data_IF_113900210470
#
_entry.id   IF_113900210470
#
_cell.length_a   1.000
_cell.length_b   1.000
_cell.length_c   1.000
_cell.angle_alpha   90.00
_cell.angle_beta   90.00
_cell.angle_gamma   90.00
#
_symmetry.space_group_name_H-M   'P 1'
#
loop_
_entity.id
_entity.type
_entity.pdbx_description
1 polymer ?
#
# COMPACT_ATOMS: atom_id res chain seq x y z
N UNK A 1 16.09 -16.69 -6.31
CA UNK A 1 16.38 -15.85 -5.86
C UNK A 1 15.19 -14.89 -4.97
N UNK A 2 14.11 -14.91 -5.68
CA UNK A 2 12.78 -14.38 -5.23
C UNK A 2 12.07 -15.30 -4.35
N UNK A 3 12.22 -16.48 -4.15
CA UNK A 3 11.83 -17.44 -3.75
C UNK A 3 12.38 -17.69 -2.11
N UNK A 4 13.71 -17.25 -2.12
CA UNK A 4 13.92 -17.52 -0.61
C UNK A 4 13.78 -16.23 -0.22
N UNK A 5 13.48 -15.49 0.01
CA UNK A 5 13.21 -13.80 -0.36
C UNK A 5 11.37 -13.67 -0.05
N UNK A 6 11.01 -14.76 -0.55
CA UNK A 6 9.82 -14.99 -0.23
C UNK A 6 9.14 -15.97 0.98
N UNK A 7 9.98 -16.72 1.33
CA UNK A 7 9.68 -17.33 2.26
C UNK A 7 10.64 -16.98 3.30
N UNK A 8 11.66 -16.05 3.27
CA UNK A 8 12.04 -15.03 4.73
C UNK A 8 11.41 -14.66 4.82
N UNK A 9 10.54 -13.25 3.91
CA UNK A 9 9.33 -12.86 3.93
C UNK A 9 8.20 -13.00 4.93
N UNK A 10 7.77 -14.38 4.47
CA UNK A 10 6.65 -15.15 5.25
C UNK A 10 6.72 -15.98 6.56
N UNK A 11 7.87 -15.80 7.27
CA UNK A 11 8.64 -16.38 8.21
C UNK A 11 8.53 -15.28 9.33
N UNK A 12 9.25 -14.26 8.40
CA UNK A 12 8.97 -13.31 9.19
C UNK A 12 7.34 -12.65 9.93
N UNK A 13 6.60 -12.36 8.62
CA UNK A 13 5.13 -12.13 9.17
C UNK A 13 4.51 -12.76 9.85
N UNK A 14 4.86 -14.23 9.29
CA UNK A 14 4.40 -15.42 10.71
C UNK A 14 4.70 -14.74 11.87
N UNK A 15 6.23 -14.96 11.98
CA UNK A 15 6.81 -14.76 13.69
C UNK A 15 5.99 -13.53 14.10
N UNK A 16 5.80 -12.00 13.71
CA UNK A 16 5.35 -11.03 13.82
C UNK A 16 3.99 -11.09 14.00
N UNK A 17 3.31 -11.58 13.29
CA UNK A 17 1.55 -11.84 13.09
C UNK A 17 1.47 -12.96 14.85
N UNK A 18 2.15 -14.01 15.12
CA UNK A 18 2.56 -14.75 16.44
C UNK A 18 2.44 -13.92 17.97
N UNK A 19 3.37 -13.27 17.70
CA UNK A 19 4.01 -12.03 18.53
C UNK A 19 3.10 -11.32 18.95
N UNK A 20 2.45 -10.38 17.92
CA UNK A 20 1.62 -9.54 18.44
C UNK A 20 -0.23 -9.55 18.40
N UNK A 21 -0.62 -10.86 18.04
CA UNK A 21 -1.78 -11.96 18.26
C UNK A 21 -2.67 -11.74 17.30
N UNK A 22 -1.77 -11.18 16.01
CA UNK A 22 -2.71 -10.32 15.00
C UNK A 22 -2.95 -11.18 13.64
N UNK A 23 -3.60 -10.93 12.96
CA UNK A 23 -3.47 -11.34 11.05
C UNK A 23 -2.39 -11.38 10.70
N UNK A 24 -1.85 -11.89 9.52
CA UNK A 24 -1.05 -11.83 8.47
C UNK A 24 -0.32 -10.61 8.09
N UNK A 25 -1.81 -10.46 7.24
CA UNK A 25 -2.26 -9.05 6.80
C UNK A 25 -1.84 -8.02 7.20
N UNK A 26 -2.51 -8.04 8.73
CA UNK A 26 -1.88 -6.68 9.60
C UNK A 26 -0.53 -6.61 9.93
N UNK A 27 0.66 -7.93 10.00
CA UNK A 27 1.50 -7.94 10.06
C UNK A 27 2.50 -7.61 9.27
N UNK A 28 1.86 -7.81 8.10
CA UNK A 28 2.69 -7.42 6.68
C UNK A 28 2.49 -6.19 6.23
N UNK A 29 1.72 -5.50 6.94
CA UNK A 29 0.82 -4.04 6.21
C UNK A 29 1.89 -3.58 7.73
N UNK A 30 2.23 -3.49 8.56
CA UNK A 30 2.94 -2.55 9.78
C UNK A 30 4.59 -2.94 9.26
N UNK A 31 4.59 -4.27 8.60
CA UNK A 31 6.09 -4.30 8.45
C UNK A 31 6.65 -3.69 7.06
N UNK A 32 5.47 -3.87 5.91
CA UNK A 32 5.91 -2.84 4.69
C UNK A 32 5.51 -1.33 5.27
N UNK A 33 4.90 -0.96 6.22
CA UNK A 33 4.52 0.45 6.79
C UNK A 33 6.04 1.34 7.01
N UNK A 34 6.77 0.06 7.69
CA UNK A 34 7.97 0.48 8.53
C UNK A 34 9.10 0.46 7.26
N UNK A 35 9.08 -0.34 6.44
CA UNK A 35 10.33 -0.26 5.66
C UNK A 35 9.58 0.89 4.51
N UNK A 36 7.94 1.56 4.37
CA UNK A 36 8.13 2.74 3.50
C UNK A 36 8.32 3.71 4.15
N UNK A 37 8.48 4.00 5.34
CA UNK A 37 8.82 5.00 6.10
C UNK A 37 10.17 5.55 6.30
N UNK A 38 10.90 4.14 6.27
CA UNK A 38 12.36 4.21 6.22
C UNK A 38 13.13 4.47 4.90
N UNK A 39 11.80 4.35 4.07
CA UNK A 39 12.43 4.73 2.79
C UNK A 39 12.29 6.25 2.51
N UNK A 40 11.65 6.85 3.81
CA UNK A 40 10.84 8.00 2.88
C UNK A 40 10.13 8.05 1.66
N UNK A 41 9.52 6.85 1.53
CA UNK A 41 7.97 6.84 0.69
C UNK A 41 6.92 6.92 1.38
N UNK A 42 6.71 7.16 2.49
CA UNK A 42 5.68 7.17 3.29
C UNK A 42 5.98 8.03 4.60
N UNK A 43 5.01 8.94 5.10
CA UNK A 43 4.95 10.08 6.60
C UNK A 43 4.91 8.79 7.45
N UNK A 44 4.95 9.27 8.97
CA UNK A 44 4.78 8.65 9.84
C UNK A 44 3.04 8.04 9.89
N UNK A 45 2.96 6.94 9.43
CA UNK A 45 1.55 6.05 9.07
C UNK A 45 0.60 5.26 10.53
N UNK A 46 -0.47 5.01 10.47
CA UNK A 46 -0.96 3.77 11.58
C UNK A 46 -1.07 2.68 10.43
N UNK A 47 -1.33 0.96 10.94
CA UNK A 47 -1.80 0.32 10.96
C UNK A 47 -3.23 0.23 11.01
N UNK A 48 -4.39 -0.13 10.39
CA UNK A 48 -5.77 0.11 10.71
C UNK A 48 -6.47 -0.90 9.86
N UNK A 49 -7.26 -2.21 10.02
CA UNK A 49 -7.80 -3.26 9.19
C UNK A 49 -8.96 -2.96 9.02
N UNK A 50 -9.52 -2.36 7.93
CA UNK A 50 -10.63 -2.22 7.49
C UNK A 50 -11.22 -3.47 6.32
N UNK A 51 -12.03 -3.94 5.96
CA UNK A 51 -12.76 -4.71 5.42
C UNK A 51 -14.19 -5.25 5.32
N UNK A 52 -14.98 -5.00 4.22
CA UNK A 52 -16.28 -5.47 3.95
C UNK A 52 -16.16 -5.92 2.86
N UNK A 53 -17.43 -7.39 3.11
CA UNK A 53 -17.32 -8.29 2.09
C UNK A 53 -18.24 -8.43 1.03
N UNK A 54 -18.14 -8.67 -0.15
CA UNK A 54 -19.01 -8.97 -1.12
C UNK A 54 -18.75 -7.93 -2.44
N UNK A 55 -19.71 -8.33 -3.61
CA UNK A 55 -18.83 -7.70 -4.90
C UNK A 55 -18.35 -5.87 -5.17
N UNK A 56 -19.02 -5.18 -4.40
CA UNK A 56 -18.77 -3.70 -3.73
C UNK A 56 -17.79 -3.79 -2.52
N UNK A 57 -16.90 -4.37 -1.70
CA UNK A 57 -16.21 -4.91 -0.71
C UNK A 57 -15.47 -3.60 -0.86
N UNK A 58 -15.22 -3.00 0.19
CA UNK A 58 -13.92 -1.79 0.37
C UNK A 58 -12.90 -2.31 1.27
N UNK A 59 -11.93 -2.04 1.49
CA UNK A 59 -10.61 -2.27 2.39
C UNK A 59 -9.96 -1.01 2.16
N UNK A 60 -9.32 -1.53 3.23
CA UNK A 60 -7.81 -0.42 3.42
C UNK A 60 -7.04 -1.01 4.91
N UNK A 61 -5.91 -0.96 5.10
CA UNK A 61 -4.74 -1.99 5.81
C UNK A 61 -3.97 -0.87 6.55
N UNK A 62 -3.96 0.73 6.05
CA UNK A 62 -3.39 1.91 6.93
C UNK A 62 -3.56 2.76 6.66
N UNK A 63 -2.80 4.00 6.94
CA UNK A 63 -2.81 5.28 5.96
C UNK A 63 -1.58 5.89 6.90
N UNK A 64 -1.16 6.89 6.09
CA UNK A 64 -0.25 8.19 6.51
C UNK A 64 -0.43 9.54 6.04
N UNK A 65 -0.70 10.42 6.86
CA UNK A 65 -0.94 12.07 6.73
C UNK A 65 0.59 12.67 6.51
N UNK A 66 0.83 13.55 5.66
CA UNK A 66 2.19 14.37 5.90
C UNK A 66 1.98 15.49 7.11
N UNK A 67 3.01 15.96 7.08
CA UNK A 67 2.72 16.80 8.12
C UNK A 67 2.06 18.24 8.56
N UNK A 68 2.31 18.31 6.49
CA UNK A 68 1.23 19.70 6.26
C UNK A 68 -0.16 19.36 5.65
N UNK A 69 -0.28 17.88 6.02
CA UNK A 69 -1.49 17.50 5.31
C UNK A 69 -2.11 17.75 4.19
N UNK A 70 -0.92 17.97 3.14
CA UNK A 70 -1.76 18.09 1.72
C UNK A 70 -1.16 16.59 1.11
N UNK A 71 -0.76 15.87 1.30
CA UNK A 71 -0.51 14.58 0.96
C UNK A 71 -0.84 13.24 2.01
N UNK A 72 -2.19 12.52 1.52
CA UNK A 72 -2.57 11.45 2.27
C UNK A 72 -1.93 10.15 1.39
N UNK A 73 -1.98 9.24 2.27
CA UNK A 73 -1.53 7.60 1.62
C UNK A 73 -2.61 6.89 2.34
N UNK A 74 -3.04 5.99 1.42
CA UNK A 74 -4.29 4.98 1.66
C UNK A 74 -3.53 3.50 1.16
N UNK A 75 -3.32 2.91 2.13
CA UNK A 75 -2.79 1.31 1.91
C UNK A 75 -4.14 0.41 1.74
N UNK A 76 -3.41 -0.46 1.08
CA UNK A 76 -4.42 -1.75 0.83
C UNK A 76 -3.45 -2.92 0.80
N UNK A 77 -3.50 -3.86 1.27
CA UNK A 77 -2.66 -5.44 1.40
C UNK A 77 -3.38 -6.26 0.48
N UNK A 78 -2.76 -6.66 -0.29
CA UNK A 78 -3.01 -8.06 -0.89
C UNK A 78 -1.85 -9.12 -0.62
N UNK A 79 -1.95 -9.34 0.58
CA UNK A 79 -1.21 -11.13 1.02
C UNK A 79 -1.32 -12.41 0.64
N UNK A 80 -0.60 -12.79 0.23
CA UNK A 80 -1.13 -14.21 0.14
C UNK A 80 0.01 -14.73 0.68
N UNK A 81 -0.36 -15.96 1.71
CA UNK A 81 -0.04 -17.40 2.71
C UNK A 81 0.66 -18.36 1.82
N UNK A 82 0.63 -18.50 0.61
CA UNK A 82 1.30 -19.41 -0.31
C UNK A 82 2.68 -19.40 -0.56
N UNK A 83 3.43 -20.09 -0.21
CA UNK A 83 5.05 -20.55 -0.37
C UNK A 83 5.36 -20.06 -1.93
N UNK A 84 4.55 -20.26 -2.92
CA UNK A 84 5.08 -19.99 -4.30
C UNK A 84 4.91 -18.53 -5.06
N UNK A 85 5.70 -18.28 -5.54
CA UNK A 85 5.39 -16.45 -5.91
C UNK A 85 4.42 -16.27 -6.91
N UNK A 86 3.21 -16.26 -6.49
CA UNK A 86 2.50 -15.72 -7.27
C UNK A 86 2.31 -14.27 -8.06
N UNK A 87 1.75 -14.54 -9.58
CA UNK A 87 1.47 -13.18 -10.49
C UNK A 87 0.02 -12.89 -10.09
N UNK A 88 -0.17 -11.02 -10.10
CA UNK A 88 -1.31 -10.84 -9.72
C UNK A 88 -1.98 -10.35 -11.18
N UNK A 89 -3.32 -11.06 -11.15
CA UNK A 89 -4.03 -10.32 -12.92
C UNK A 89 -4.50 -9.26 -12.70
N UNK A 90 -4.87 -8.29 -14.18
CA UNK A 90 -4.78 -6.70 -14.20
C UNK A 90 -6.42 -6.86 -13.59
N UNK A 91 -7.49 -8.02 -13.46
CA UNK A 91 -8.24 -7.58 -13.02
C UNK A 91 -8.33 -7.86 -11.03
N UNK A 92 -7.34 -8.50 -10.45
CA UNK A 92 -6.75 -8.72 -9.25
C UNK A 92 -6.60 -7.35 -8.69
N UNK A 93 -5.72 -6.63 -9.59
CA UNK A 93 -4.91 -5.08 -9.60
C UNK A 93 -6.12 -4.54 -8.99
N UNK A 94 -7.28 -3.87 -10.16
CA UNK A 94 -8.22 -3.24 -10.68
C UNK A 94 -8.98 -3.42 -9.77
N UNK A 95 -9.32 -4.93 -9.03
CA UNK A 95 -10.30 -5.00 -7.61
C UNK A 95 -9.71 -4.35 -6.29
N UNK A 96 -8.51 -4.55 -5.91
CA UNK A 96 -8.42 -3.84 -5.01
C UNK A 96 -8.03 -2.45 -4.32
N UNK A 97 -7.62 -1.82 -6.32
CA UNK A 97 -7.83 -0.55 -5.92
C UNK A 97 -9.22 -0.28 -5.79
N UNK A 98 -10.06 -0.90 -6.66
CA UNK A 98 -11.77 -0.29 -6.83
C UNK A 98 -12.27 -0.42 -5.44
N UNK A 99 -11.71 -1.35 -4.51
CA UNK A 99 -12.37 -1.59 -2.97
C UNK A 99 -11.73 0.07 -2.28
N UNK A 100 -10.05 0.02 -2.69
CA UNK A 100 -10.00 1.14 -1.60
C UNK A 100 -10.47 1.97 -2.15
N UNK A 101 -10.46 2.96 -3.47
CA UNK A 101 -11.42 4.02 -3.95
C UNK A 101 -12.36 3.94 -3.02
N UNK A 102 -13.71 2.98 -3.25
CA UNK A 102 -15.07 2.75 -2.26
C UNK A 102 -14.80 3.22 -0.68
N UNK A 103 -13.51 2.81 -0.27
CA UNK A 103 -13.37 3.15 0.80
C UNK A 103 -12.80 4.03 1.35
N UNK A 104 -12.10 4.80 0.47
CA UNK A 104 -11.38 6.79 0.74
C UNK A 104 -13.03 7.47 0.54
N UNK A 105 -14.07 7.00 -0.58
CA UNK A 105 -14.79 7.83 -0.69
C UNK A 105 -16.20 7.73 0.04
N UNK A 106 -15.84 6.87 1.29
CA UNK A 106 -16.87 6.81 1.93
C UNK A 106 -16.61 7.02 3.78
N UNK A 107 -15.17 7.56 3.93
CA UNK A 107 -14.81 7.69 5.31
C UNK A 107 -15.43 8.02 6.30
N UNK A 108 -16.21 9.59 5.11
CA UNK A 108 -17.16 9.89 6.43
C UNK A 108 -18.45 8.88 6.81
N UNK A 109 -18.72 8.22 6.12
CA UNK A 109 -20.33 7.39 6.58
C UNK A 109 -19.97 6.52 7.44
N UNK A 110 -18.39 6.20 7.07
CA UNK A 110 -18.21 4.65 7.79
C UNK A 110 -17.99 4.74 9.55
N UNK A 111 -17.73 6.34 9.53
CA UNK A 111 -17.18 6.79 10.92
C UNK A 111 -19.02 6.43 11.82
N UNK A 112 -19.96 6.35 11.32
CA UNK A 112 -21.28 6.21 11.72
C UNK A 112 -21.23 4.86 12.13
N UNK A 113 -20.74 3.49 11.27
CA UNK A 113 -21.18 2.38 11.24
C UNK A 113 -20.35 1.54 11.81
N UNK A 114 -18.71 1.87 11.89
CA UNK A 114 -17.53 1.05 12.99
C UNK A 114 -17.93 1.91 14.24
N UNK A 115 -17.40 0.55 14.89
CA UNK A 115 -17.96 1.00 16.63
C UNK A 115 -16.04 1.81 16.83
N UNK A 116 -16.28 2.89 17.71
CA UNK A 116 -15.44 3.93 18.06
C UNK A 116 -13.95 2.99 18.73
N UNK A 117 -14.17 1.73 19.13
CA UNK A 117 -12.95 0.86 20.11
C UNK A 117 -12.35 0.74 19.22
N UNK A 118 -12.55 0.55 17.40
CA UNK A 118 -11.88 -0.10 16.48
C UNK A 118 -10.64 0.89 15.95
N UNK A 119 -9.84 0.67 15.80
CA UNK A 119 -8.45 0.94 14.78
C UNK A 119 -8.74 1.81 13.54
N UNK A 120 -10.05 0.77 13.14
CA UNK A 120 -10.40 1.18 11.82
C UNK A 120 -11.43 2.50 11.70
N UNK A 121 -12.07 2.76 13.12
CA UNK A 121 -13.18 4.24 13.78
C UNK A 121 -11.82 5.27 13.35
N UNK A 122 -10.80 5.45 13.99
CA UNK A 122 -9.81 6.62 14.29
C UNK A 122 -9.60 6.26 12.47
N UNK A 123 -8.99 5.61 11.56
CA UNK A 123 -8.36 5.52 10.85
C UNK A 123 -9.52 6.74 9.82
N UNK A 124 -11.16 6.20 9.78
CA UNK A 124 -11.90 6.43 8.71
C UNK A 124 -12.22 8.11 9.78
N UNK A 125 -11.91 8.43 10.79
CA UNK A 125 -12.21 9.82 11.53
C UNK A 125 -11.27 10.72 11.22
N UNK A 126 -9.76 10.30 11.09
CA UNK A 126 -8.45 11.37 10.91
C UNK A 126 -8.75 11.70 9.05
N UNK A 127 -8.73 10.43 8.37
CA UNK A 127 -9.19 10.37 6.89
C UNK A 127 -10.41 11.10 6.25
N UNK A 128 -11.48 11.19 7.40
CA UNK A 128 -12.31 12.53 6.90
C UNK A 128 -12.32 13.59 6.94
N UNK A 129 -11.72 14.12 8.19
CA UNK A 129 -11.05 15.47 8.48
C UNK A 129 -10.39 15.91 7.00
N UNK A 130 -8.90 15.12 6.71
CA UNK A 130 -7.83 15.52 6.10
C UNK A 130 -8.24 15.69 4.62
N UNK A 131 -8.57 14.38 4.16
CA UNK A 131 -9.11 14.50 2.80
C UNK A 131 -9.77 15.90 2.12
N UNK A 132 -10.77 16.19 2.48
CA UNK A 132 -11.39 17.66 1.71
C UNK A 132 -10.40 18.64 1.70
N UNK A 133 -8.92 18.42 2.13
CA UNK A 133 -7.94 19.28 1.95
C UNK A 133 -6.72 18.94 1.24
N UNK A 134 -6.87 17.90 1.27
CA UNK A 134 -5.67 17.18 0.65
C UNK A 134 -5.71 17.44 -1.04
N UNK A 135 -3.88 17.99 -1.23
CA UNK A 135 -3.58 18.10 -2.65
C UNK A 135 -3.05 16.80 -3.64
N UNK A 136 -2.78 15.96 -2.91
CA UNK A 136 -2.60 14.42 -3.05
C UNK A 136 -3.12 13.44 -2.47
N UNK A 137 -3.85 12.21 -3.43
CA UNK A 137 -3.83 10.80 -2.43
C UNK A 137 -2.89 10.11 -3.03
N UNK A 138 -2.52 9.12 -2.62
CA UNK A 138 -1.56 8.01 -2.66
C UNK A 138 -2.23 6.77 -2.10
N UNK A 139 -3.34 6.06 -3.26
CA UNK A 139 -3.38 4.66 -2.83
C UNK A 139 -2.50 3.86 -3.08
N UNK A 140 -2.24 3.19 -2.33
CA UNK A 140 -1.15 2.08 -2.60
C UNK A 140 -1.12 0.65 -2.24
N UNK A 141 -1.19 -0.28 -2.92
CA UNK A 141 -1.37 -1.52 -2.92
C UNK A 141 -0.16 -2.30 -2.44
N UNK A 142 -0.40 -2.88 -1.27
CA UNK A 142 1.13 -3.74 -0.61
C UNK A 142 0.92 -5.32 -0.86
N UNK A 143 1.72 -5.86 -1.58
CA UNK A 143 1.18 -7.28 -1.75
C UNK A 143 2.71 -8.83 -2.04
N UNK A 144 2.35 -9.33 -1.78
CA UNK A 144 3.83 -10.23 -2.12
C UNK A 144 4.03 -10.92 -3.10
N UNK A 145 2.76 -10.59 -4.24
CA UNK A 145 3.05 -11.40 -5.37
C UNK A 145 3.78 -10.01 -6.27
N UNK A 146 3.88 -10.68 -7.75
CA UNK A 146 4.48 -10.03 -8.73
C UNK A 146 3.51 -9.09 -9.57
N UNK A 147 3.66 -8.17 -9.33
CA UNK A 147 2.58 -7.31 -10.17
C UNK A 147 3.03 -6.34 -12.07
N UNK A 148 2.93 -7.25 -12.84
CA UNK A 148 3.19 -6.86 -13.97
C UNK A 148 2.21 -5.92 -14.95
N UNK A 149 1.03 -5.86 -14.36
CA UNK A 149 0.41 -5.07 -15.16
C UNK A 149 0.64 -3.87 -14.70
N UNK A 150 0.22 -2.28 -15.53
CA UNK A 150 -0.07 -1.07 -14.77
C UNK A 150 -1.31 -0.95 -13.90
N UNK A 151 -1.50 -0.13 -12.80
CA UNK A 151 -2.40 0.52 -12.14
C UNK A 151 -3.40 1.15 -12.90
N UNK A 152 -4.80 0.91 -13.30
CA UNK A 152 -5.49 1.41 -14.04
C UNK A 152 -5.60 2.71 -13.77
N UNK A 153 -5.64 4.20 -14.71
CA UNK A 153 -6.40 5.43 -14.77
C UNK A 153 -6.86 6.06 -13.19
N UNK A 154 -5.95 6.33 -12.47
CA UNK A 154 -6.40 7.46 -10.92
C UNK A 154 -7.02 8.45 -11.89
N UNK A 155 -8.48 8.52 -10.84
CA UNK A 155 -9.55 9.38 -10.76
C UNK A 155 -8.91 10.95 -10.22
N UNK A 156 -10.10 11.70 -9.80
CA UNK A 156 -9.78 12.88 -8.33
C UNK A 156 -10.67 12.32 -7.33
N UNK A 157 -10.21 12.56 -6.40
CA UNK A 157 -10.97 12.59 -5.07
C UNK A 157 -10.89 14.35 -4.39
N UNK A 158 -12.52 14.39 -4.10
CA UNK A 158 -12.41 15.75 -3.99
C UNK A 158 -11.93 16.73 -4.91
N UNK A 159 -10.88 17.55 -4.12
CA UNK A 159 -9.89 18.64 -4.70
C UNK A 159 -8.53 18.05 -5.07
N UNK A 160 -8.42 16.89 -4.22
CA UNK A 160 -7.23 16.17 -4.49
C UNK A 160 -6.72 15.18 -5.97
N UNK A 161 -5.68 15.52 -6.49
CA UNK A 161 -5.21 14.38 -7.43
C UNK A 161 -4.82 12.83 -6.98
N UNK A 162 -5.27 11.93 -7.58
CA UNK A 162 -5.56 10.74 -7.14
C UNK A 162 -4.10 10.11 -7.55
N UNK A 163 -3.34 9.17 -6.94
CA UNK A 163 -2.08 8.66 -7.96
C UNK A 163 -2.48 6.92 -7.40
N UNK A 164 -1.74 6.36 -8.05
CA UNK A 164 -2.13 4.50 -7.91
C UNK A 164 -0.50 4.08 -7.90
N UNK A 165 -0.09 3.39 -6.70
CA UNK A 165 0.94 2.91 -6.49
C UNK A 165 1.29 1.45 -6.24
N UNK A 166 2.00 0.49 -6.31
CA UNK A 166 2.02 -0.74 -6.26
C UNK A 166 3.68 -0.81 -5.38
N UNK A 167 3.71 -1.39 -4.47
CA UNK A 167 4.72 -2.08 -3.65
C UNK A 167 4.15 -3.72 -3.87
N UNK A 168 5.06 -4.08 -4.85
CA UNK A 168 4.82 -5.77 -5.06
C UNK A 168 6.39 -6.17 -4.54
N UNK A 169 6.06 -7.68 -4.54
CA UNK A 169 7.25 -8.65 -4.11
C UNK A 169 9.02 -8.60 -5.27
N UNK A 170 8.89 -7.74 -6.38
CA UNK A 170 9.46 -7.39 -6.99
C UNK A 170 10.49 -6.33 -6.34
N UNK A 171 9.60 -5.53 -6.38
CA UNK A 171 9.93 -3.82 -5.80
C UNK A 171 10.46 -3.67 -4.32
N UNK A 172 9.92 -4.96 -3.19
CA UNK A 172 10.21 -4.76 -2.32
C UNK A 172 11.99 -5.92 -1.90
N UNK A 173 11.83 -6.72 -2.60
CA UNK A 173 13.18 -7.47 -3.12
C UNK A 173 14.72 -6.00 -3.36
N UNK A 174 14.43 -5.63 -4.51
CA UNK A 174 15.10 -4.57 -4.69
C UNK A 174 15.46 -3.40 -3.81
N UNK A 175 14.39 -3.19 -3.11
CA UNK A 175 14.37 -2.25 -1.90
C UNK A 175 15.38 -2.79 -1.38
N UNK A 176 15.80 -3.89 -0.49
CA UNK A 176 15.82 -4.49 0.84
C UNK A 176 17.28 -5.22 0.09
N UNK A 177 17.34 -5.45 -1.08
CA UNK A 177 18.97 -5.76 -1.45
C UNK A 177 19.71 -5.38 -1.88
N UNK A 178 19.10 -4.09 -2.81
CA UNK A 178 20.12 -2.89 -3.93
C UNK A 178 20.61 -1.80 -2.77
N UNK A 179 20.29 -1.67 -1.74
CA UNK A 179 20.17 -0.14 -0.95
C UNK A 179 19.30 0.84 -1.63
N UNK A 180 19.39 2.09 -1.40
CA UNK A 180 18.86 3.09 -1.77
C UNK A 180 19.38 3.43 -3.27
N UNK A 181 18.44 3.40 -4.76
CA UNK A 181 18.68 3.84 -5.99
C UNK A 181 19.85 4.21 -6.27
N UNK A 182 21.04 3.79 -6.77
CA UNK A 182 22.22 3.99 -7.65
C UNK A 182 21.47 4.89 -8.96
N UNK A 183 21.31 6.17 -8.77
CA UNK A 183 20.88 6.80 -10.18
C UNK A 183 21.50 5.78 -11.49
N UNK A 184 20.57 5.55 -12.36
CA UNK A 184 20.96 5.30 -13.51
C UNK A 184 22.08 5.98 -14.59
N UNK A 185 23.35 5.74 -14.42
CA UNK A 185 24.30 6.54 -15.16
C UNK A 185 23.59 6.39 -16.33
N UNK A 186 23.09 6.93 -17.02
CA UNK A 186 22.80 6.97 -18.76
C UNK A 186 24.35 7.28 -19.34
N UNK A 187 24.71 6.63 -20.00
CA UNK A 187 25.71 6.79 -20.96
C UNK A 187 25.63 7.26 -22.35
N UNK A 188 25.08 8.42 -22.39
CA UNK A 188 25.67 8.61 -23.95
C UNK A 188 26.27 8.16 -24.71
N UNK A 189 26.84 7.25 -25.48
CA UNK A 189 28.01 6.96 -26.44
C UNK A 189 27.47 8.44 -27.70
N UNK A 190 28.30 9.29 -27.55
CA UNK A 190 28.53 10.34 -29.08
C UNK A 190 29.35 10.04 -29.59
N UNK A 191 28.81 9.07 -30.95
CA UNK A 191 30.14 8.11 -32.08
C UNK A 191 29.87 10.02 -32.76
N UNK A 192 31.60 9.90 -32.90
CA UNK A 192 32.70 10.54 -33.96
C UNK A 192 32.53 10.35 -34.88
N UNK A 193 31.67 10.92 -36.40
CA UNK A 193 31.43 10.76 -36.94
C UNK A 193 32.83 10.92 -37.87
N UNK A 194 33.05 9.99 -38.78
CA UNK A 194 34.27 10.09 -39.99
C UNK A 194 34.24 10.87 -41.04
#
# INVERSE_FOLDING_TARGET
MDEEFLAELQRRVYSDAERGDELQDAAFTDYMRSILTDAGELDDGETAMFHTSGAKGMSASGFAISDDGEVIDVLVTDYRPDLSIRNMTKVQLARNFAALDRFVAQTEELTSVIEEAFPSWSMCSLLSEALPRALRVRLTLLTNARVKPPPPPAGTLHQAKVTYHVWDLGRLWRFEWSGPPREAITLLYVGVGS
#
